data_IF_183647420768
#
_entry.id   IF_183647420768
#
_cell.length_a   1.000
_cell.length_b   1.000
_cell.length_c   1.000
_cell.angle_alpha   90.00
_cell.angle_beta   90.00
_cell.angle_gamma   90.00
#
_symmetry.space_group_name_H-M   'P 1'
#
loop_
_entity.id
_entity.type
_entity.pdbx_description
1 polymer ?
#
# COMPACT_ATOMS: atom_id res chain seq x y z
N UNK A 1 -70.93 -32.65 10.05
CA UNK A 1 -70.35 -31.34 8.98
C UNK A 1 -68.73 -31.58 9.30
N UNK A 2 -68.06 -31.66 8.38
CA UNK A 2 -66.73 -31.27 8.12
C UNK A 2 -66.04 -29.98 8.39
N UNK A 3 -64.88 -30.28 8.96
CA UNK A 3 -63.71 -29.09 8.91
C UNK A 3 -62.37 -29.70 8.58
N UNK A 4 -61.49 -29.92 7.74
CA UNK A 4 -60.32 -30.19 7.06
C UNK A 4 -59.38 -29.33 7.81
N UNK A 5 -58.58 -30.37 7.63
CA UNK A 5 -57.07 -30.36 8.14
C UNK A 5 -55.99 -28.65 7.88
N UNK A 6 -55.00 -28.49 8.92
CA UNK A 6 -54.00 -27.58 8.30
C UNK A 6 -52.78 -27.88 9.42
N UNK A 7 -52.15 -29.05 8.23
CA UNK A 7 -50.52 -28.80 8.43
C UNK A 7 -50.39 -28.01 7.95
N UNK A 8 -49.20 -26.96 7.52
CA UNK A 8 -47.65 -26.74 7.19
C UNK A 8 -46.83 -25.80 8.44
N UNK A 9 -46.13 -27.11 8.74
CA UNK A 9 -44.99 -26.70 9.33
C UNK A 9 -43.80 -25.22 8.73
N UNK A 10 -44.07 -24.51 9.53
CA UNK A 10 -42.95 -23.06 9.81
C UNK A 10 -41.64 -23.77 10.34
N UNK A 11 -40.79 -24.45 9.45
CA UNK A 11 -39.29 -24.67 9.60
C UNK A 11 -39.20 -23.31 10.07
N UNK A 12 -38.16 -23.54 11.30
CA UNK A 12 -37.57 -22.25 11.79
C UNK A 12 -36.52 -21.98 10.40
N UNK A 13 -36.86 -21.02 9.34
CA UNK A 13 -35.46 -20.44 8.41
C UNK A 13 -34.55 -19.87 9.52
N UNK A 14 -33.48 -20.82 9.38
CA UNK A 14 -32.42 -19.90 10.67
C UNK A 14 -31.87 -19.08 9.42
N UNK A 15 -32.13 -17.97 9.86
CA UNK A 15 -31.37 -16.56 8.07
C UNK A 15 -29.76 -17.45 8.47
N UNK A 16 -29.80 -17.70 7.31
CA UNK A 16 -27.96 -17.58 7.51
C UNK A 16 -27.42 -16.28 7.64
N UNK A 17 -26.77 -17.03 8.63
CA UNK A 17 -25.91 -15.42 8.72
C UNK A 17 -25.18 -14.84 7.82
N UNK A 18 -24.91 -13.68 7.77
CA UNK A 18 -24.14 -13.30 6.34
C UNK A 18 -22.61 -14.02 6.66
N UNK A 19 -21.90 -15.06 6.61
CA UNK A 19 -20.58 -15.23 6.97
C UNK A 19 -19.95 -14.00 6.94
N UNK A 20 -19.03 -13.71 7.75
CA UNK A 20 -18.14 -12.45 7.82
C UNK A 20 -17.58 -12.47 6.80
N UNK A 21 -17.65 -11.49 5.68
CA UNK A 21 -16.21 -11.34 4.46
C UNK A 21 -14.98 -11.35 5.00
N UNK A 22 -14.48 -12.31 4.44
CA UNK A 22 -13.39 -12.77 4.99
C UNK A 22 -12.24 -11.26 4.88
N UNK A 23 -12.16 -10.70 6.12
CA UNK A 23 -11.55 -9.61 6.49
C UNK A 23 -10.27 -9.45 5.70
N UNK A 24 -9.95 -8.88 4.88
CA UNK A 24 -9.07 -8.62 4.09
C UNK A 24 -7.90 -8.93 5.40
N UNK A 25 -6.93 -10.18 4.91
CA UNK A 25 -5.90 -10.59 5.77
C UNK A 25 -4.71 -10.08 5.80
N UNK A 26 -4.71 -8.75 6.74
CA UNK A 26 -3.36 -8.07 6.37
C UNK A 26 -2.44 -8.45 6.91
N UNK A 27 -2.78 -9.82 7.92
CA UNK A 27 -1.48 -10.36 8.59
C UNK A 27 -0.71 -11.25 7.55
N UNK A 28 -1.47 -10.87 6.73
CA UNK A 28 -0.87 -12.41 5.25
C UNK A 28 0.50 -11.31 4.45
N UNK A 29 0.37 -10.13 4.56
CA UNK A 29 1.16 -9.35 4.28
C UNK A 29 2.90 -8.86 5.06
N UNK A 30 2.20 -9.89 5.83
CA UNK A 30 3.74 -9.12 7.52
C UNK A 30 4.46 -10.70 7.57
N UNK A 31 4.71 -11.51 7.33
CA UNK A 31 4.93 -12.93 7.34
C UNK A 31 5.84 -13.05 6.57
N UNK A 32 6.07 -12.69 5.66
CA UNK A 32 7.54 -13.07 4.23
C UNK A 32 8.71 -13.17 4.85
N UNK A 33 9.29 -13.71 5.45
CA UNK A 33 10.66 -14.03 5.46
C UNK A 33 11.70 -13.44 5.94
N UNK A 34 11.99 -13.73 7.70
CA UNK A 34 12.98 -13.32 8.38
C UNK A 34 13.83 -12.09 7.36
N UNK A 35 14.24 -10.26 7.78
CA UNK A 35 14.77 -10.24 6.80
C UNK A 35 16.44 -10.36 7.20
N UNK A 36 17.08 -10.48 6.03
CA UNK A 36 18.85 -10.71 5.91
C UNK A 36 19.25 -9.85 7.50
N UNK A 37 18.86 -9.17 7.94
CA UNK A 37 19.58 -8.22 8.99
C UNK A 37 19.35 -9.04 10.49
N UNK A 38 18.80 -9.93 10.60
CA UNK A 38 18.42 -10.56 11.57
C UNK A 38 19.52 -12.12 11.81
N UNK A 39 19.89 -12.20 10.37
CA UNK A 39 20.74 -13.82 10.44
C UNK A 39 22.08 -13.55 9.81
N UNK A 40 22.22 -12.16 9.20
CA UNK A 40 23.78 -12.17 8.34
C UNK A 40 24.93 -11.63 9.30
N UNK A 41 26.10 -12.40 9.64
CA UNK A 41 27.01 -11.98 10.59
C UNK A 41 28.20 -11.23 9.62
N UNK A 42 27.46 -11.38 8.13
CA UNK A 42 28.47 -10.30 7.04
C UNK A 42 28.15 -9.77 6.03
N UNK A 43 28.76 -9.26 5.50
CA UNK A 43 27.81 -8.29 4.24
C UNK A 43 27.55 -9.44 3.06
N UNK A 44 28.90 -10.28 2.56
CA UNK A 44 28.76 -11.56 2.05
C UNK A 44 27.02 -11.95 2.07
N UNK A 45 26.74 -12.75 3.08
CA UNK A 45 26.10 -13.84 3.89
C UNK A 45 24.59 -12.45 3.52
N UNK A 46 24.58 -11.34 3.68
CA UNK A 46 23.77 -10.43 3.07
C UNK A 46 23.42 -10.23 2.17
N UNK A 47 24.47 -10.01 1.26
CA UNK A 47 23.80 -10.05 -0.51
C UNK A 47 23.50 -11.49 -0.95
N UNK A 48 23.92 -12.60 -0.62
CA UNK A 48 23.49 -13.78 -1.00
C UNK A 48 22.10 -14.50 -0.86
N UNK A 49 21.60 -13.46 0.49
CA UNK A 49 20.27 -13.73 1.29
C UNK A 49 19.51 -12.64 0.23
N UNK A 50 19.83 -11.34 -0.02
CA UNK A 50 19.15 -10.72 -0.41
C UNK A 50 18.99 -10.79 -2.47
N UNK A 51 19.74 -11.47 -2.73
CA UNK A 51 19.88 -12.29 -3.86
C UNK A 51 18.51 -13.41 -4.28
N UNK A 52 18.78 -14.15 -3.24
CA UNK A 52 18.08 -15.67 -3.42
C UNK A 52 16.67 -15.17 -3.16
N UNK A 53 16.20 -13.73 -2.28
CA UNK A 53 15.23 -13.14 -2.18
C UNK A 53 14.39 -12.85 -3.67
N UNK A 54 15.15 -12.18 -4.13
CA UNK A 54 14.95 -11.60 -5.69
C UNK A 54 14.57 -12.60 -6.70
N UNK A 55 15.14 -13.98 -6.54
CA UNK A 55 15.34 -15.19 -7.36
C UNK A 55 13.99 -15.20 -6.92
N UNK A 56 13.99 -15.91 -5.65
CA UNK A 56 12.41 -16.23 -5.51
C UNK A 56 11.23 -15.64 -5.91
N UNK A 57 11.38 -14.46 -6.10
CA UNK A 57 10.35 -12.97 -6.74
C UNK A 57 9.41 -12.40 -5.68
N UNK A 58 10.48 -12.81 -4.40
CA UNK A 58 10.21 -11.59 -3.20
C UNK A 58 11.21 -10.64 -3.53
N UNK A 59 10.60 -9.51 -4.27
CA UNK A 59 11.16 -8.07 -4.71
C UNK A 59 11.12 -7.11 -3.88
N UNK A 60 10.32 -7.11 -3.42
CA UNK A 60 10.51 -5.92 -2.62
C UNK A 60 10.28 -4.49 -2.91
N UNK A 61 10.86 -3.53 -2.67
CA UNK A 61 10.56 -2.11 -3.47
C UNK A 61 11.63 -2.11 -4.19
N UNK A 62 12.05 -3.39 -4.84
CA UNK A 62 13.33 -3.20 -6.19
C UNK A 62 12.10 -2.74 -7.36
N UNK A 63 11.27 -3.13 -7.46
CA UNK A 63 10.49 -3.06 -8.94
C UNK A 63 10.70 -1.21 -8.87
N UNK A 64 9.95 -0.88 -7.67
CA UNK A 64 9.21 0.55 -7.56
C UNK A 64 10.94 1.53 -7.72
N UNK A 65 12.32 1.07 -6.85
CA UNK A 65 13.71 1.84 -7.07
C UNK A 65 14.11 1.51 -8.41
N UNK A 66 13.71 0.37 -9.20
CA UNK A 66 14.06 0.21 -10.45
C UNK A 66 13.61 1.33 -11.67
N UNK A 67 11.93 1.41 -11.29
CA UNK A 67 11.59 2.29 -12.17
C UNK A 67 11.45 3.58 -11.85
N UNK A 68 12.08 4.44 -10.57
CA UNK A 68 12.29 5.65 -10.63
C UNK A 68 13.82 6.04 -11.51
N UNK A 69 14.71 4.94 -11.32
CA UNK A 69 16.06 4.71 -11.62
C UNK A 69 16.14 4.91 -13.46
N UNK A 70 14.86 3.78 -13.61
CA UNK A 70 14.83 4.18 -15.25
C UNK A 70 14.22 5.47 -15.65
N UNK A 71 13.42 5.82 -15.32
CA UNK A 71 12.67 6.98 -15.90
C UNK A 71 13.56 8.61 -15.43
N UNK A 72 14.15 8.27 -14.36
CA UNK A 72 15.43 9.27 -13.97
C UNK A 72 16.31 9.65 -15.16
N UNK A 73 17.17 8.05 -15.53
CA UNK A 73 18.13 8.27 -16.49
C UNK A 73 17.41 8.47 -17.63
N UNK A 74 16.10 7.94 -18.15
CA UNK A 74 15.20 8.38 -19.48
C UNK A 74 15.42 10.06 -19.88
N UNK A 75 15.08 10.72 -18.43
CA UNK A 75 14.77 11.93 -18.87
C UNK A 75 15.85 12.44 -18.91
N UNK A 76 16.97 12.42 -17.83
CA UNK A 76 18.45 12.67 -17.81
C UNK A 76 19.15 12.84 -18.99
N UNK A 77 18.79 12.12 -20.20
CA UNK A 77 19.67 11.47 -21.59
C UNK A 77 18.92 12.17 -22.43
N UNK A 78 17.35 12.44 -22.50
CA UNK A 78 16.61 13.15 -23.18
C UNK A 78 16.45 14.86 -23.29
N UNK A 79 16.98 15.43 -22.15
CA UNK A 79 16.69 16.88 -21.14
C UNK A 79 18.48 17.26 -21.18
N UNK A 80 19.49 16.14 -21.76
CA UNK A 80 20.92 16.02 -22.05
C UNK A 80 21.57 17.07 -20.69
N UNK A 81 20.86 16.48 -19.66
CA UNK A 81 21.15 16.37 -18.57
C UNK A 81 20.96 17.99 -17.75
N UNK A 82 19.80 18.11 -18.11
CA UNK A 82 18.98 19.35 -17.31
C UNK A 82 17.69 18.48 -15.88
N UNK A 83 17.52 17.40 -16.34
CA UNK A 83 16.90 16.90 -15.38
C UNK A 83 17.52 16.52 -13.78
N UNK A 84 18.39 16.18 -13.59
CA UNK A 84 19.03 16.31 -12.62
C UNK A 84 19.60 17.44 -12.26
N UNK A 85 19.54 18.43 -12.59
CA UNK A 85 20.32 19.81 -12.29
C UNK A 85 19.86 20.20 -10.62
N UNK A 86 20.54 20.81 -10.44
CA UNK A 86 20.23 20.76 -8.64
C UNK A 86 19.02 21.77 -8.06
N UNK A 87 18.66 22.54 -9.56
CA UNK A 87 17.22 23.30 -9.22
C UNK A 87 15.99 22.26 -10.03
N UNK A 88 16.26 21.73 -10.22
CA UNK A 88 15.06 20.47 -11.24
C UNK A 88 14.81 19.72 -9.84
N UNK A 89 16.15 18.86 -9.22
CA UNK A 89 15.98 18.15 -7.99
C UNK A 89 15.52 18.95 -6.64
N UNK A 90 15.98 20.14 -6.32
CA UNK A 90 14.83 20.72 -5.53
C UNK A 90 13.52 20.87 -5.87
N UNK A 91 12.84 21.19 -6.91
CA UNK A 91 11.79 21.33 -7.59
C UNK A 91 10.85 20.57 -7.53
N UNK A 92 12.30 19.01 -7.96
CA UNK A 92 11.07 17.97 -7.42
C UNK A 92 11.03 16.97 -6.36
N UNK A 93 11.58 17.70 -5.19
CA UNK A 93 11.96 17.29 -3.67
C UNK A 93 10.44 18.52 -3.18
N UNK A 94 10.54 20.00 -3.57
CA UNK A 94 9.47 20.83 -2.86
C UNK A 94 7.71 19.87 -3.41
N UNK A 95 8.05 19.18 -4.72
CA UNK A 95 6.47 18.66 -5.49
C UNK A 95 6.35 17.74 -4.66
N UNK A 96 7.42 16.77 -4.41
CA UNK A 96 7.02 15.70 -3.93
C UNK A 96 6.55 15.14 -2.44
N UNK A 97 6.94 16.97 -1.43
CA UNK A 97 6.67 17.23 -0.26
C UNK A 97 5.13 17.10 0.40
N UNK A 98 4.24 17.40 -0.98
CA UNK A 98 2.91 17.21 -0.23
C UNK A 98 2.35 15.48 -0.57
N UNK A 99 2.92 14.73 -1.56
CA UNK A 99 2.44 13.24 -1.47
C UNK A 99 3.29 12.70 -0.47
N UNK A 100 3.92 12.97 0.13
CA UNK A 100 5.09 12.17 1.37
C UNK A 100 4.33 12.39 2.25
N UNK A 101 3.65 14.08 2.60
CA UNK A 101 2.91 14.61 3.76
C UNK A 101 1.86 14.04 3.54
N UNK A 102 1.39 13.70 2.66
CA UNK A 102 -0.60 12.58 2.48
C UNK A 102 -0.23 11.02 2.76
N UNK A 103 1.10 10.28 2.36
CA UNK A 103 1.19 9.59 2.40
C UNK A 103 1.65 8.98 4.54
N UNK A 104 2.23 9.80 5.00
CA UNK A 104 2.43 9.81 6.29
C UNK A 104 0.81 9.94 7.11
N UNK A 105 -0.07 11.28 6.69
CA UNK A 105 -1.04 11.25 7.25
C UNK A 105 -1.90 9.82 6.74
N UNK A 106 -2.24 9.56 5.63
CA UNK A 106 -2.83 8.40 5.64
C UNK A 106 -2.53 7.08 6.35
N UNK A 107 -1.02 6.93 6.76
CA UNK A 107 -0.52 5.87 7.66
C UNK A 107 -0.99 5.98 9.06
N UNK A 108 -0.98 7.28 9.71
CA UNK A 108 -1.62 7.63 10.83
C UNK A 108 -2.99 7.67 11.07
N UNK A 109 -3.65 7.09 10.06
CA UNK A 109 -5.52 7.34 9.61
C UNK A 109 -5.44 5.72 9.49
N UNK A 110 -4.61 5.13 9.04
CA UNK A 110 -4.94 3.56 8.83
C UNK A 110 -4.12 2.91 10.13
N UNK A 111 -3.46 3.99 11.25
CA UNK A 111 -3.47 3.37 12.69
C UNK A 111 -4.09 3.33 13.48
N UNK A 112 -4.88 4.25 13.06
CA UNK A 112 -6.42 4.65 14.04
C UNK A 112 -7.81 3.66 13.64
N UNK A 113 -7.48 2.87 12.21
CA UNK A 113 -8.51 2.00 12.17
C UNK A 113 -9.65 2.61 11.03
N UNK A 114 -9.75 4.15 10.81
CA UNK A 114 -10.33 4.53 10.23
C UNK A 114 -9.77 5.00 8.84
N UNK A 115 -10.35 4.89 7.94
CA UNK A 115 -10.53 4.62 6.13
C UNK A 115 -11.00 6.28 5.83
N UNK A 116 -9.97 7.10 5.91
CA UNK A 116 -10.78 8.26 6.14
C UNK A 116 -10.28 9.53 4.92
N UNK A 117 -11.58 9.35 4.06
CA UNK A 117 -11.60 10.58 2.77
C UNK A 117 -11.36 12.01 3.33
N UNK A 118 -11.14 12.34 4.73
CA UNK A 118 -11.27 13.53 4.72
C UNK A 118 -10.01 14.36 4.73
N UNK A 119 -8.83 13.24 5.13
CA UNK A 119 -7.81 13.93 4.93
C UNK A 119 -7.15 14.65 3.37
N UNK A 120 -7.75 13.51 2.21
CA UNK A 120 -8.27 14.61 1.20
C UNK A 120 -9.05 15.58 0.99
N UNK A 121 -10.36 16.12 1.60
CA UNK A 121 -11.11 17.22 1.60
C UNK A 121 -10.07 17.91 1.84
N UNK A 122 -9.91 18.09 3.49
CA UNK A 122 -8.49 19.13 3.94
C UNK A 122 -7.96 19.68 3.29
N UNK A 123 -6.77 19.01 3.11
CA UNK A 123 -5.97 19.20 1.73
C UNK A 123 -6.35 19.99 0.27
N UNK A 124 -7.83 19.60 0.16
CA UNK A 124 -8.58 20.24 -1.39
C UNK A 124 -8.87 21.43 -1.03
N UNK A 125 -9.80 22.12 0.06
CA UNK A 125 -10.12 22.97 0.95
C UNK A 125 -9.14 23.94 1.71
N UNK A 126 -8.19 23.44 1.93
CA UNK A 126 -6.63 24.51 2.12
C UNK A 126 -6.36 24.57 1.33
N UNK A 127 -5.96 23.94 -0.06
CA UNK A 127 -5.17 24.33 -1.08
C UNK A 127 -6.09 25.53 -2.01
N UNK A 128 -7.64 25.13 -1.83
CA UNK A 128 -8.42 26.53 -2.55
C UNK A 128 -8.08 27.46 -1.43
N UNK A 129 -8.36 27.59 -0.32
CA UNK A 129 -7.71 29.19 0.71
C UNK A 129 -6.61 29.53 0.44
N UNK A 130 -5.87 28.78 0.04
CA UNK A 130 -4.14 29.11 0.17
C UNK A 130 -3.56 29.42 -1.47
N UNK A 131 -3.91 29.36 -2.22
CA UNK A 131 -3.99 29.35 -3.28
C UNK A 131 -4.69 30.78 -4.19
#
# INVERSE_FOLDING_TARGET
MAKTEGEVSEEAAGTPRPEADPLVDLTAAAVDVVPPEIIAESLGQYLRAWLARIASGNTGALPVVFALVVIAVAFEIWTQGLFLSPGNLVNLFIECMIFMTLGISEVFVLLLGEIDLSTGYVLAVGAAIAG
#
